data_IF_037362282950
#
_entry.id   IF_037362282950
#
_cell.length_a   1.000
_cell.length_b   1.000
_cell.length_c   1.000
_cell.angle_alpha   90.00
_cell.angle_beta   90.00
_cell.angle_gamma   90.00
#
_symmetry.space_group_name_H-M   'P 1'
#
loop_
_entity.id
_entity.type
_entity.pdbx_description
1 polymer ?
#
# COMPACT_ATOMS: atom_id res chain seq x y z
N UNK A 1 -1.39 4.48 -13.21
CA UNK A 1 -1.33 5.57 -13.62
C UNK A 1 -0.27 6.22 -12.93
N UNK A 2 -0.01 7.48 -14.12
CA UNK A 2 1.41 8.04 -13.51
C UNK A 2 2.22 9.35 -14.77
N UNK A 3 2.95 9.72 -14.59
CA UNK A 3 3.70 10.93 -15.40
C UNK A 3 5.24 10.24 -15.65
N UNK A 4 5.76 10.51 -16.50
CA UNK A 4 7.30 9.93 -16.82
C UNK A 4 8.04 11.22 -17.13
N UNK A 5 9.39 11.05 -17.23
CA UNK A 5 10.08 12.36 -17.68
C UNK A 5 10.43 11.89 -19.18
N UNK A 6 10.07 12.83 -19.99
CA UNK A 6 10.60 12.35 -21.20
C UNK A 6 12.08 12.07 -21.80
N UNK A 7 12.74 10.97 -22.37
CA UNK A 7 13.97 10.76 -22.73
C UNK A 7 14.54 10.39 -21.73
N UNK A 8 14.20 10.69 -20.30
CA UNK A 8 14.80 9.66 -19.08
C UNK A 8 15.21 8.40 -19.62
N UNK A 9 16.46 8.11 -18.68
CA UNK A 9 16.75 6.34 -19.04
C UNK A 9 16.29 5.52 -17.98
N UNK A 10 15.64 6.78 -16.44
CA UNK A 10 15.27 6.18 -15.98
C UNK A 10 13.97 5.66 -15.92
N UNK A 11 13.06 6.30 -16.83
CA UNK A 11 11.68 6.89 -17.26
C UNK A 11 11.56 5.25 -18.36
N UNK A 12 12.37 5.13 -19.28
CA UNK A 12 12.86 4.08 -19.70
C UNK A 12 13.10 2.52 -19.35
N UNK A 13 13.91 2.80 -17.79
CA UNK A 13 14.03 1.49 -16.98
C UNK A 13 12.73 1.11 -16.23
N UNK A 14 12.19 2.26 -15.56
CA UNK A 14 10.57 1.77 -15.29
C UNK A 14 9.69 1.28 -15.79
N UNK A 15 9.64 1.49 -17.42
CA UNK A 15 8.52 1.15 -18.20
C UNK A 15 8.85 -0.20 -18.20
N UNK A 16 10.28 -0.46 -18.56
CA UNK A 16 10.88 -2.12 -19.24
C UNK A 16 10.54 -3.12 -17.97
N UNK A 17 10.52 -2.48 -16.36
CA UNK A 17 9.96 -3.23 -15.29
C UNK A 17 8.69 -3.46 -15.31
N UNK A 18 7.60 -2.59 -15.69
CA UNK A 18 6.45 -2.42 -15.83
C UNK A 18 5.80 -4.18 -16.60
N UNK A 19 6.67 -3.69 -17.98
CA UNK A 19 5.85 -4.45 -19.23
C UNK A 19 6.36 -6.00 -18.77
N UNK A 20 8.33 -6.15 -18.11
CA UNK A 20 8.55 -7.02 -17.96
C UNK A 20 7.69 -8.01 -16.77
N UNK A 21 7.05 -7.94 -15.99
CA UNK A 21 5.97 -8.38 -15.16
C UNK A 21 4.11 -8.11 -15.87
N UNK A 22 3.95 -7.56 -17.08
CA UNK A 22 2.74 -7.49 -18.03
C UNK A 22 1.94 -6.39 -17.36
N UNK A 23 2.41 -5.28 -16.69
CA UNK A 23 1.22 -4.64 -15.80
C UNK A 23 1.13 -3.60 -17.35
N UNK A 24 0.51 -3.30 -17.39
CA UNK A 24 -0.36 -2.30 -18.52
C UNK A 24 -0.14 -0.92 -17.27
N UNK A 25 0.33 0.05 -18.21
CA UNK A 25 0.54 1.39 -17.57
C UNK A 25 -0.13 2.87 -18.70
N UNK A 26 -0.65 3.36 -17.94
CA UNK A 26 -1.18 5.27 -18.47
C UNK A 26 -0.26 6.40 -18.12
N UNK A 27 0.24 6.97 -18.71
CA UNK A 27 1.12 8.10 -18.59
C UNK A 27 1.48 9.02 -19.61
N UNK A 28 1.73 10.55 -19.05
CA UNK A 28 1.63 11.09 -19.58
C UNK A 28 3.41 11.44 -19.47
N UNK A 29 3.81 11.94 -20.57
CA UNK A 29 5.69 12.21 -21.22
C UNK A 29 5.60 13.77 -21.20
N UNK A 30 6.47 14.05 -19.71
CA UNK A 30 6.89 15.46 -19.38
C UNK A 30 8.23 15.95 -19.89
N UNK A 31 8.44 17.36 -20.77
CA UNK A 31 9.98 17.39 -20.56
C UNK A 31 10.36 17.60 -19.17
N UNK A 32 11.93 16.96 -19.32
CA UNK A 32 12.64 17.10 -17.87
C UNK A 32 12.88 19.13 -18.04
N UNK A 33 12.63 19.71 -19.01
CA UNK A 33 12.84 21.66 -18.88
C UNK A 33 14.47 21.81 -19.04
N UNK A 34 15.03 21.42 -17.67
CA UNK A 34 16.61 22.20 -17.49
C UNK A 34 17.07 21.02 -16.88
N UNK A 35 18.51 21.68 -16.17
CA UNK A 35 18.80 20.27 -14.91
C UNK A 35 18.44 20.82 -13.54
N UNK A 36 17.52 21.53 -13.36
CA UNK A 36 16.63 21.63 -12.38
C UNK A 36 15.55 21.47 -12.56
N UNK A 37 14.92 20.71 -13.53
CA UNK A 37 13.83 19.97 -13.68
C UNK A 37 12.95 18.99 -13.03
N UNK A 38 12.00 18.79 -13.99
CA UNK A 38 11.83 17.19 -13.28
C UNK A 38 12.68 16.22 -13.05
N UNK A 39 12.45 15.23 -12.60
CA UNK A 39 12.75 13.79 -12.47
C UNK A 39 11.93 12.67 -11.87
N UNK A 40 12.36 11.28 -12.07
CA UNK A 40 12.20 10.28 -11.26
C UNK A 40 13.04 10.63 -9.84
N UNK A 41 12.17 9.91 -9.03
CA UNK A 41 12.55 10.05 -6.87
C UNK A 41 13.56 9.01 -7.29
N UNK A 42 14.60 9.03 -6.53
CA UNK A 42 15.76 8.40 -6.63
C UNK A 42 15.88 7.84 -4.58
N UNK A 43 14.90 6.61 -4.55
CA UNK A 43 15.43 6.15 -2.60
C UNK A 43 17.13 5.65 -2.49
N UNK A 44 17.82 5.29 -1.68
CA UNK A 44 18.71 5.05 -1.30
C UNK A 44 18.44 4.06 -0.01
N UNK A 45 18.18 2.74 0.39
CA UNK A 45 18.06 1.94 1.21
C UNK A 45 18.99 1.03 1.83
N UNK A 46 19.18 0.99 3.07
CA UNK A 46 20.01 -0.02 3.72
C UNK A 46 18.88 -0.58 4.66
N UNK A 47 19.11 -1.69 4.42
CA UNK A 47 18.35 -2.93 5.30
C UNK A 47 18.31 -3.25 6.98
N UNK A 48 19.53 -2.61 7.45
CA UNK A 48 20.30 -2.94 8.46
C UNK A 48 20.38 -4.36 8.48
N UNK A 49 20.87 -4.76 10.12
CA UNK A 49 21.38 -5.90 10.36
C UNK A 49 21.18 -6.01 11.60
N UNK A 50 20.65 -7.12 12.18
CA UNK A 50 20.48 -7.17 13.91
C UNK A 50 20.70 -6.11 14.34
N UNK A 51 21.00 -5.27 15.86
CA UNK A 51 20.62 -4.37 16.38
C UNK A 51 20.37 -2.91 15.29
N UNK A 52 21.33 -3.31 14.25
CA UNK A 52 21.30 -1.69 13.54
C UNK A 52 20.17 -1.59 12.84
N UNK A 53 19.40 -0.74 12.87
CA UNK A 53 18.16 -0.54 12.55
C UNK A 53 18.36 -0.22 10.89
N UNK A 54 17.11 -0.09 10.55
CA UNK A 54 17.02 0.04 9.25
C UNK A 54 17.66 1.64 8.56
N UNK A 55 17.61 2.10 7.01
CA UNK A 55 17.37 3.47 7.07
C UNK A 55 17.10 3.44 5.50
N UNK A 56 16.50 4.41 5.50
CA UNK A 56 16.01 4.82 4.02
C UNK A 56 16.15 6.69 3.59
N UNK A 57 16.78 6.81 3.19
CA UNK A 57 17.48 8.01 2.33
C UNK A 57 16.41 8.49 0.71
N UNK A 58 15.12 8.97 0.86
CA UNK A 58 14.69 9.64 -0.23
C UNK A 58 14.98 11.02 -0.69
N UNK A 59 15.38 10.83 -1.79
CA UNK A 59 15.88 11.98 -2.75
C UNK A 59 14.46 12.07 -3.83
N UNK A 60 13.29 13.27 -3.51
CA UNK A 60 12.79 13.40 -4.36
C UNK A 60 12.40 14.91 -4.90
N UNK A 61 13.44 15.40 -4.63
CA UNK A 61 13.55 16.83 -5.29
C UNK A 61 13.08 17.15 -6.87
N UNK A 62 12.42 17.72 -7.12
CA UNK A 62 11.88 17.37 -9.03
C UNK A 62 11.21 16.23 -9.41
N UNK A 63 10.41 15.51 -8.15
CA UNK A 63 10.07 14.44 -8.35
C UNK A 63 8.55 14.84 -9.35
N UNK A 64 8.98 14.20 -10.34
CA UNK A 64 7.54 14.04 -11.65
C UNK A 64 6.36 13.85 -11.27
N UNK A 65 6.05 12.69 -10.23
CA UNK A 65 4.85 11.86 -9.84
C UNK A 65 4.10 13.32 -8.90
N UNK A 66 4.70 14.62 -8.17
CA UNK A 66 4.10 15.48 -7.48
C UNK A 66 3.49 16.01 -8.46
N UNK A 67 3.42 16.07 -9.87
CA UNK A 67 2.39 17.02 -11.18
C UNK A 67 1.36 16.11 -11.72
N UNK A 68 1.12 15.02 -11.28
CA UNK A 68 -0.18 14.22 -11.59
C UNK A 68 -1.23 14.67 -11.79
N UNK A 69 -2.37 15.02 -12.54
CA UNK A 69 -3.63 15.99 -12.50
C UNK A 69 -4.43 14.48 -13.07
N UNK A 70 -5.67 14.55 -12.96
CA UNK A 70 -6.89 13.88 -13.15
C UNK A 70 -6.99 13.81 -14.82
N UNK A 71 -6.98 15.25 -14.96
CA UNK A 71 -6.71 14.99 -16.61
C UNK A 71 -6.22 14.78 -17.35
N UNK A 72 -4.58 14.10 -16.93
CA UNK A 72 -3.99 13.23 -17.29
C UNK A 72 -4.36 12.09 -18.19
N UNK A 73 -5.61 11.26 -17.70
CA UNK A 73 -5.90 10.05 -17.81
C UNK A 73 -7.32 10.24 -18.55
N UNK A 74 -7.21 9.03 -19.50
CA UNK A 74 -8.88 8.93 -20.07
C UNK A 74 -9.89 8.05 -18.79
N UNK A 75 -10.10 8.51 -18.26
CA UNK A 75 -11.05 8.12 -16.98
C UNK A 75 -12.21 7.24 -17.53
N UNK A 76 -12.93 7.76 -18.72
CA UNK A 76 -13.95 7.01 -19.25
C UNK A 76 -13.47 5.95 -19.91
N UNK A 77 -12.31 5.67 -20.74
CA UNK A 77 -11.66 4.16 -21.16
C UNK A 77 -11.89 3.46 -20.15
N UNK A 78 -10.79 3.91 -19.00
CA UNK A 78 -10.08 2.79 -18.23
C UNK A 78 -11.43 2.32 -16.87
N UNK A 79 -12.56 3.14 -16.86
CA UNK A 79 -13.26 2.88 -15.58
C UNK A 79 -14.87 1.92 -16.19
N UNK A 80 -14.92 3.20 -17.60
CA UNK A 80 -16.23 2.65 -17.76
C UNK A 80 -16.45 1.65 -19.16
N UNK A 81 -15.47 2.29 -19.91
CA UNK A 81 -15.24 1.15 -21.76
C UNK A 81 -14.42 -0.10 -21.22
N UNK A 82 -13.22 -0.33 -20.58
CA UNK A 82 -12.45 -1.49 -19.96
C UNK A 82 -12.92 -2.24 -18.79
N UNK A 83 -13.79 -1.17 -18.01
CA UNK A 83 -14.19 -1.90 -17.04
C UNK A 83 -13.34 -2.10 -15.78
N UNK A 84 -12.53 -1.10 -14.85
CA UNK A 84 -11.81 -1.29 -14.36
C UNK A 84 -12.50 -2.00 -12.65
N UNK A 85 -12.01 -2.80 -12.42
CA UNK A 85 -12.62 -3.61 -11.16
C UNK A 85 -12.66 -2.91 -9.88
N UNK A 86 -11.49 -2.74 -9.64
CA UNK A 86 -10.72 -2.18 -8.09
C UNK A 86 -9.90 -0.20 -8.57
N UNK A 87 -10.01 0.05 -8.07
CA UNK A 87 -8.99 1.24 -7.98
C UNK A 87 -8.10 1.10 -6.14
N UNK A 88 -6.92 1.05 -7.00
CA UNK A 88 -5.73 1.28 -5.44
C UNK A 88 -5.67 2.77 -5.22
N UNK A 89 -5.51 2.94 -4.40
CA UNK A 89 -5.16 4.44 -4.02
C UNK A 89 -3.96 4.76 -2.57
N UNK A 90 -2.99 4.76 -3.02
CA UNK A 90 -2.19 5.23 -1.67
C UNK A 90 -1.89 6.17 -1.36
N UNK A 91 -2.25 6.37 0.35
CA UNK A 91 -2.39 7.99 0.67
C UNK A 91 -0.70 8.67 0.66
N UNK A 92 0.08 7.75 0.34
CA UNK A 92 1.87 8.80 0.07
C UNK A 92 1.36 9.38 -1.31
N UNK A 93 1.03 8.73 -2.52
CA UNK A 93 0.43 9.39 -3.57
C UNK A 93 -0.47 10.82 -3.42
N UNK A 94 -1.94 10.68 -2.09
CA UNK A 94 -2.49 11.16 -2.16
C UNK A 94 -1.74 12.69 -1.45
N UNK A 95 -0.68 12.84 -0.48
CA UNK A 95 0.01 13.32 0.26
C UNK A 95 1.16 14.11 -0.36
N UNK A 96 1.54 13.43 -1.43
CA UNK A 96 2.46 14.09 -2.28
C UNK A 96 2.69 15.37 -2.65
N UNK A 97 1.56 16.42 -3.18
CA UNK A 97 1.33 17.30 -3.44
C UNK A 97 0.03 17.87 -3.35
N UNK A 98 -1.14 19.40 -3.59
CA UNK A 98 -1.79 19.63 -3.58
C UNK A 98 -2.37 18.98 -4.63
N UNK A 99 -2.03 18.72 -5.87
CA UNK A 99 -2.20 18.33 -6.97
C UNK A 99 -2.66 16.95 -7.57
N UNK A 100 -1.78 16.26 -7.02
CA UNK A 100 -1.77 14.40 -6.70
C UNK A 100 -2.98 14.59 -5.55
N UNK A 101 -3.50 14.95 -4.34
CA UNK A 101 -4.66 15.31 -3.45
C UNK A 101 -5.56 15.30 -3.85
N UNK A 102 -5.91 16.27 -5.15
CA UNK A 102 -6.85 16.52 -5.97
C UNK A 102 -7.27 15.63 -6.76
N UNK A 103 -6.12 14.86 -7.57
CA UNK A 103 -6.10 14.18 -8.44
C UNK A 103 -6.64 12.89 -8.07
N UNK A 104 -6.45 12.39 -6.95
CA UNK A 104 -6.70 11.63 -5.93
C UNK A 104 -8.25 11.29 -5.95
N UNK A 105 -8.84 12.38 -4.89
CA UNK A 105 -10.23 12.87 -4.79
C UNK A 105 -11.23 12.61 -5.88
N UNK A 106 -10.22 13.09 -7.33
CA UNK A 106 -10.81 13.34 -8.30
C UNK A 106 -11.08 11.70 -9.39
N UNK A 107 -10.09 11.15 -9.43
CA UNK A 107 -10.55 9.93 -9.86
C UNK A 107 -11.18 8.96 -9.20
N UNK A 108 -10.73 8.96 -7.57
CA UNK A 108 -11.68 8.41 -7.14
C UNK A 108 -13.41 8.19 -6.69
N UNK A 109 -13.56 9.46 -7.20
CA UNK A 109 -15.12 9.65 -6.95
C UNK A 109 -15.13 9.60 -8.57
N UNK A 110 -14.70 9.40 -10.01
CA UNK A 110 -15.52 8.69 -10.41
C UNK A 110 -15.15 7.42 -11.73
N UNK A 111 -14.45 7.41 -10.44
CA UNK A 111 -14.73 5.56 -10.21
C UNK A 111 -15.26 4.71 -9.46
N UNK A 112 -15.67 5.50 -8.76
CA UNK A 112 -17.42 5.01 -7.71
C UNK A 112 -18.41 4.99 -8.38
N UNK A 113 -18.05 6.52 -9.18
CA UNK A 113 -19.45 6.65 -10.39
C UNK A 113 -19.70 5.50 -10.91
N UNK A 114 -18.67 5.37 -11.56
CA UNK A 114 -18.99 3.84 -12.50
C UNK A 114 -19.05 2.14 -11.70
N UNK A 115 -18.90 2.50 -10.26
CA UNK A 115 -19.30 1.04 -9.81
C UNK A 115 -17.99 0.27 -9.46
N UNK A 116 -16.74 0.75 -9.98
CA UNK A 116 -15.36 0.60 -9.48
C UNK A 116 -15.01 0.90 -7.81
N UNK A 117 -14.65 -0.82 -6.98
CA UNK A 117 -14.36 -0.60 -5.62
C UNK A 117 -12.95 0.14 -5.69
N UNK A 118 -13.43 1.14 -4.50
CA UNK A 118 -12.20 1.54 -4.00
C UNK A 118 -11.44 0.77 -3.13
N UNK A 119 -9.72 0.86 -2.88
CA UNK A 119 -9.30 0.34 -2.06
C UNK A 119 -7.92 1.45 -1.77
N UNK A 120 -7.92 1.72 -0.56
CA UNK A 120 -7.32 2.48 0.05
C UNK A 120 -6.24 2.45 1.71
N UNK A 121 -5.27 2.48 0.98
CA UNK A 121 -4.10 2.39 1.81
C UNK A 121 -3.55 3.90 2.07
N UNK A 122 -3.82 3.63 3.68
CA UNK A 122 -3.41 5.10 4.33
C UNK A 122 -2.18 5.79 4.39
N UNK A 123 -1.08 4.86 4.61
CA UNK A 123 0.77 5.11 4.23
C UNK A 123 0.59 5.97 4.77
N UNK A 124 0.82 6.37 5.83
CA UNK A 124 0.93 7.91 5.97
C UNK A 124 2.60 8.00 6.32
N UNK A 125 3.10 9.55 6.07
CA UNK A 125 4.50 9.60 5.95
C UNK A 125 4.54 11.45 6.41
N UNK A 126 4.85 11.30 8.05
CA UNK A 126 5.28 12.62 8.39
C UNK A 126 5.52 13.54 7.50
N UNK A 127 6.76 13.11 6.73
CA UNK A 127 7.48 14.36 5.36
C UNK A 127 6.41 14.98 4.51
N UNK A 128 4.90 14.11 4.09
CA UNK A 128 4.47 14.33 3.23
C UNK A 128 3.22 15.71 3.89
N UNK A 129 3.17 15.28 5.29
CA UNK A 129 2.05 16.10 6.52
C UNK A 129 2.27 17.17 6.91
N UNK A 130 4.26 17.61 6.99
CA UNK A 130 4.14 18.51 7.98
C UNK A 130 3.61 20.16 6.90
N UNK A 131 3.31 20.57 7.56
CA UNK A 131 2.46 22.21 7.23
C UNK A 131 1.36 21.86 6.09
N UNK A 132 0.85 20.83 5.38
CA UNK A 132 -0.94 20.37 5.23
C UNK A 132 -1.62 19.70 5.88
N UNK A 133 -1.49 19.54 7.39
CA UNK A 133 -1.99 18.96 7.93
C UNK A 133 -3.76 18.62 8.58
N UNK A 134 -3.81 19.90 8.52
CA UNK A 134 -5.45 20.15 8.12
C UNK A 134 -5.91 20.11 6.89
N UNK A 135 -5.68 19.95 5.78
CA UNK A 135 -5.59 20.40 4.71
C UNK A 135 -5.65 18.37 3.95
N UNK A 136 -4.83 17.87 4.80
CA UNK A 136 -4.69 16.06 4.09
C UNK A 136 -5.31 15.42 5.27
N UNK A 137 -5.90 15.61 6.99
CA UNK A 137 -6.83 15.12 7.09
C UNK A 137 -8.07 15.27 6.38
N UNK A 138 -8.64 16.52 6.44
CA UNK A 138 -9.85 16.58 5.42
C UNK A 138 -9.86 15.79 4.09
N UNK A 139 -9.06 15.93 3.24
CA UNK A 139 -8.92 15.13 2.25
C UNK A 139 -8.61 13.42 2.25
N UNK A 140 -8.27 13.31 3.39
CA UNK A 140 -8.41 11.58 3.35
C UNK A 140 -9.31 10.87 4.21
N UNK A 141 -10.34 11.70 5.32
CA UNK A 141 -11.28 11.50 5.40
C UNK A 141 -12.68 11.46 4.44
N UNK A 142 -12.10 12.52 3.27
CA UNK A 142 -12.92 12.43 1.92
C UNK A 142 -13.12 10.87 1.38
N UNK A 143 -11.89 10.84 1.49
CA UNK A 143 -11.14 9.31 0.43
C UNK A 143 -11.25 8.55 1.42
N UNK A 144 -11.59 8.06 2.49
CA UNK A 144 -12.15 7.41 3.40
C UNK A 144 -13.56 6.84 3.52
N UNK A 145 -14.27 7.87 3.28
CA UNK A 145 -15.47 7.81 3.01
C UNK A 145 -16.22 7.41 1.98
N UNK A 146 -15.44 7.27 0.81
CA UNK A 146 -15.96 6.61 0.04
C UNK A 146 -15.45 5.42 -0.71
N UNK A 147 -14.38 4.78 0.45
CA UNK A 147 -13.59 3.63 0.00
C UNK A 147 -14.11 2.52 0.74
N UNK A 148 -14.12 1.50 -0.20
CA UNK A 148 -14.78 -0.12 0.10
C UNK A 148 -13.23 -0.96 0.73
N UNK A 149 -12.39 -0.76 0.72
CA UNK A 149 -11.69 -1.75 1.24
C UNK A 149 -10.36 -0.56 1.34
N UNK A 150 -10.54 -0.55 3.19
CA UNK A 150 -9.58 0.83 3.97
C UNK A 150 -8.67 -0.13 4.63
N UNK A 151 -7.40 0.04 4.14
CA UNK A 151 -5.94 -0.61 4.44
C UNK A 151 -4.90 0.42 5.16
N UNK A 152 -4.39 -0.40 6.50
CA UNK A 152 -3.37 0.83 7.16
C UNK A 152 -2.67 -0.29 8.43
N UNK A 153 -2.12 0.17 9.01
CA UNK A 153 -1.16 0.00 10.53
C UNK A 153 -1.88 0.79 11.39
N UNK A 154 -1.43 0.82 13.03
CA UNK A 154 -2.32 1.48 13.80
C UNK A 154 -1.61 2.74 13.88
N UNK A 155 -0.34 2.82 13.55
CA UNK A 155 -0.10 4.42 13.41
C UNK A 155 -0.76 5.36 11.84
N UNK A 156 -0.85 4.68 10.86
CA UNK A 156 -1.81 5.13 9.86
C UNK A 156 -3.23 5.86 10.15
N UNK A 157 -3.97 4.52 10.78
CA UNK A 157 -5.20 5.00 11.18
C UNK A 157 -4.75 6.01 12.46
N UNK A 158 -4.45 6.55 13.19
CA UNK A 158 -3.85 7.13 14.14
C UNK A 158 -3.78 8.52 13.53
N UNK A 159 -2.78 9.04 12.86
CA UNK A 159 -1.73 9.98 11.85
C UNK A 159 -2.67 10.69 10.91
N UNK A 160 -3.50 9.73 10.01
CA UNK A 160 -4.01 10.17 9.08
C UNK A 160 -5.36 10.26 9.16
N UNK A 161 -6.53 9.41 10.19
CA UNK A 161 -7.83 9.26 10.13
C UNK A 161 -8.01 10.21 11.72
N UNK A 162 -6.70 10.58 12.85
CA UNK A 162 -7.19 11.05 13.65
C UNK A 162 -7.65 10.18 14.40
N UNK A 163 -8.21 8.66 14.40
CA UNK A 163 -8.49 7.86 15.47
C UNK A 163 -7.56 7.06 16.48
N UNK A 164 -8.07 7.40 17.84
CA UNK A 164 -7.50 6.93 18.37
C UNK A 164 -7.02 5.31 18.30
N UNK A 165 -6.00 4.56 18.76
CA UNK A 165 -5.87 3.15 18.29
C UNK A 165 -4.67 2.75 19.46
N UNK A 166 -4.41 1.11 19.64
CA UNK A 166 -2.76 0.99 20.12
C UNK A 166 -1.35 1.74 20.05
N UNK A 167 -0.63 1.68 20.83
CA UNK A 167 0.78 2.58 20.92
C UNK A 167 1.44 1.63 19.64
N UNK A 168 1.57 2.93 18.63
CA UNK A 168 2.34 2.60 17.43
C UNK A 168 3.82 1.82 17.79
N UNK A 169 3.71 0.41 16.89
CA UNK A 169 5.03 -0.29 17.16
C UNK A 169 5.53 -0.79 18.29
N UNK A 170 4.37 -0.50 19.10
CA UNK A 170 4.48 -1.66 20.89
C UNK A 170 4.98 -3.10 20.34
N UNK A 171 5.03 -3.00 21.68
CA UNK A 171 5.82 -4.69 22.02
C UNK A 171 4.61 -5.59 22.08
N UNK A 172 4.61 -6.93 22.32
CA UNK A 172 3.62 -7.58 22.53
C UNK A 172 2.14 -7.47 21.71
N UNK A 173 2.51 -7.51 20.31
CA UNK A 173 1.37 -6.89 19.28
C UNK A 173 0.26 -8.36 19.35
N UNK A 174 0.67 -9.86 19.43
CA UNK A 174 -0.41 -10.15 19.86
C UNK A 174 -1.38 -10.50 21.25
N UNK A 175 -0.67 -9.45 22.42
CA UNK A 175 -1.35 -9.57 23.47
C UNK A 175 -2.25 -8.44 22.99
N UNK A 176 -1.98 -7.88 22.38
CA UNK A 176 -2.74 -6.21 21.67
C UNK A 176 -4.33 -6.39 20.89
N UNK A 177 -4.28 -7.81 20.63
CA UNK A 177 -4.73 -7.73 19.48
C UNK A 177 -6.64 -7.00 19.75
N UNK A 178 -6.99 -7.09 20.58
CA UNK A 178 -8.26 -6.82 20.50
C UNK A 178 -8.23 -5.10 21.12
N UNK A 179 -6.89 -4.56 21.12
CA UNK A 179 -7.10 -2.92 21.21
C UNK A 179 -7.14 -2.45 19.46
N UNK A 180 -6.87 -3.43 18.68
CA UNK A 180 -6.57 -3.44 16.76
C UNK A 180 -8.18 -3.67 16.82
N UNK A 181 -8.49 -4.46 17.32
CA UNK A 181 -10.13 -4.68 16.83
C UNK A 181 -10.87 -3.10 17.55
N UNK A 182 -10.65 -3.18 18.66
CA UNK A 182 -11.66 -2.04 19.26
C UNK A 182 -11.55 -0.55 18.27
N UNK A 183 -9.82 0.00 17.82
CA UNK A 183 -9.28 0.89 17.22
C UNK A 183 -10.34 0.55 15.68
N UNK A 184 -10.36 -0.63 14.91
CA UNK A 184 -11.27 -1.03 13.77
C UNK A 184 -12.45 -0.71 13.77
N UNK A 185 -13.18 -0.78 15.09
CA UNK A 185 -14.62 -0.48 15.15
C UNK A 185 -14.63 0.91 15.28
N UNK A 186 -14.08 1.29 16.21
CA UNK A 186 -14.40 2.95 15.69
C UNK A 186 -13.55 3.34 14.49
N UNK A 187 -13.03 2.89 13.65
CA UNK A 187 -13.05 3.61 12.06
C UNK A 187 -14.24 3.16 11.12
N UNK A 188 -14.98 2.07 11.42
CA UNK A 188 -15.99 1.25 10.99
C UNK A 188 -17.01 2.18 11.18
N UNK A 189 -17.57 2.54 12.55
CA UNK A 189 -18.50 3.43 13.03
C UNK A 189 -18.02 4.70 12.03
N UNK A 190 -17.57 5.37 11.87
CA UNK A 190 -16.77 6.50 11.00
C UNK A 190 -16.76 6.74 9.71
N UNK A 191 -16.71 5.44 9.13
CA UNK A 191 -16.98 4.97 7.85
C UNK A 191 -17.82 3.83 7.25
N UNK A 192 -18.81 3.92 7.85
CA UNK A 192 -20.35 2.51 7.37
C UNK A 192 -20.16 1.87 6.39
N UNK A 193 -19.55 2.72 5.56
CA UNK A 193 -19.72 2.68 3.71
C UNK A 193 -18.50 1.28 3.20
N UNK A 194 -17.58 1.48 4.06
CA UNK A 194 -16.12 0.52 3.80
C UNK A 194 -16.92 -1.07 4.15
N UNK A 195 -16.46 -1.63 3.37
CA UNK A 195 -16.73 -3.08 3.51
C UNK A 195 -15.65 -3.46 4.66
N UNK A 196 -14.35 -3.45 3.64
CA UNK A 196 -13.30 -5.00 4.19
C UNK A 196 -12.42 -3.29 5.11
N UNK A 197 -11.71 -4.20 6.14
CA UNK A 197 -10.56 -3.23 6.74
C UNK A 197 -9.74 -4.13 7.10
N UNK A 198 -8.53 -4.01 7.35
CA UNK A 198 -6.88 -4.40 7.09
C UNK A 198 -6.17 -3.86 7.90
N UNK A 199 -5.78 -4.68 8.66
CA UNK A 199 -4.62 -4.14 9.28
C UNK A 199 -3.33 -5.16 9.50
N UNK A 200 -2.16 -4.29 8.91
CA UNK A 200 -0.88 -5.11 9.38
C UNK A 200 -0.68 -5.33 10.51
N UNK A 201 -0.44 -6.47 11.51
CA UNK A 201 0.44 -6.45 12.72
C UNK A 201 1.94 -6.85 12.71
N UNK A 202 3.02 -6.09 13.13
CA UNK A 202 4.25 -6.26 13.31
C UNK A 202 4.53 -5.42 14.56
N UNK A 203 5.61 -6.68 14.77
CA UNK A 203 6.38 -6.42 16.06
C UNK A 203 7.85 -6.50 15.13
N UNK A 204 9.01 -4.98 15.88
CA UNK A 204 10.21 -5.70 14.95
C UNK A 204 11.08 -5.97 15.95
N UNK A 205 11.71 -7.36 16.25
CA UNK A 205 12.62 -7.89 17.36
C UNK A 205 14.18 -7.52 17.12
N UNK A 206 14.27 -7.47 15.81
CA UNK A 206 15.70 -6.68 15.61
C UNK A 206 15.55 -6.50 13.93
N UNK A 207 16.66 -6.14 13.08
CA UNK A 207 16.29 -5.72 11.62
C UNK A 207 16.07 -6.90 10.93
N UNK A 208 16.35 -8.19 11.33
CA UNK A 208 16.38 -9.46 10.28
C UNK A 208 15.10 -10.61 10.95
N UNK A 209 14.55 -9.88 12.31
CA UNK A 209 13.52 -10.66 12.83
C UNK A 209 12.27 -9.47 12.93
N UNK A 210 10.80 -9.94 12.61
CA UNK A 210 9.97 -9.41 13.11
C UNK A 210 8.63 -11.07 13.19
N UNK A 211 7.92 -9.93 14.34
CA UNK A 211 6.78 -11.08 14.52
C UNK A 211 5.84 -9.90 13.44
N UNK A 212 4.90 -10.86 12.13
CA UNK A 212 4.54 -10.77 11.32
C UNK A 212 2.92 -10.91 11.75
N UNK A 213 1.96 -10.44 11.32
CA UNK A 213 0.62 -10.59 11.67
C UNK A 213 -0.50 -10.12 10.75
N UNK A 214 -1.80 -10.24 10.72
CA UNK A 214 -2.78 -9.49 10.38
C UNK A 214 -4.00 -9.77 10.62
N UNK A 215 -4.90 -8.38 10.79
CA UNK A 215 -6.56 -8.23 11.08
C UNK A 215 -7.31 -7.99 9.97
N UNK A 216 -8.23 -8.64 9.79
CA UNK A 216 -8.79 -8.14 8.52
C UNK A 216 -10.77 -8.23 9.12
N UNK A 217 -11.90 -7.45 9.19
CA UNK A 217 -12.71 -7.17 9.46
C UNK A 217 -13.74 -7.59 7.87
N UNK A 218 -14.52 -8.19 7.94
CA UNK A 218 -15.21 -8.09 6.66
C UNK A 218 -16.53 -8.97 7.00
N UNK A 219 -17.81 -8.73 5.99
CA UNK A 219 -18.87 -9.28 6.41
C UNK A 219 -19.50 -9.37 7.93
N UNK A 220 -19.48 -8.35 8.43
CA UNK A 220 -19.75 -8.47 10.08
C UNK A 220 -18.50 -9.70 10.70
N UNK A 221 -17.60 -9.77 10.13
CA UNK A 221 -16.52 -11.09 11.05
C UNK A 221 -15.72 -10.47 11.37
N UNK A 222 -14.60 -11.19 12.04
CA UNK A 222 -12.88 -10.52 12.60
C UNK A 222 -12.34 -11.95 11.71
N UNK A 223 -11.56 -11.40 11.25
CA UNK A 223 -10.45 -12.70 10.58
C UNK A 223 -9.02 -12.23 11.27
N UNK A 224 -8.09 -13.33 11.73
CA UNK A 224 -6.81 -12.67 12.57
C UNK A 224 -5.48 -13.66 12.33
N UNK A 225 -4.67 -13.57 11.24
CA UNK A 225 -3.32 -14.02 11.20
C UNK A 225 -2.51 -13.55 12.45
N UNK A 226 -2.76 -14.60 13.36
CA UNK A 226 -1.65 -14.48 14.62
C UNK A 226 -0.42 -14.08 14.38
N UNK A 227 0.10 -13.22 14.58
CA UNK A 227 1.95 -12.41 14.63
C UNK A 227 2.60 -13.98 14.96
N UNK A 228 3.33 -14.18 13.51
CA UNK A 228 4.35 -15.53 13.30
C UNK A 228 5.80 -15.13 13.25
N UNK A 229 6.54 -15.41 14.02
CA UNK A 229 7.84 -15.53 13.64
C UNK A 229 8.68 -15.28 11.92
N UNK A 230 9.23 -14.39 11.36
CA UNK A 230 9.60 -14.01 10.38
C UNK A 230 11.02 -13.42 9.68
N UNK A 231 11.58 -14.01 9.07
CA UNK A 231 13.05 -13.96 9.07
C UNK A 231 12.85 -12.76 7.91
N UNK A 232 13.89 -11.80 7.92
CA UNK A 232 13.98 -10.34 6.80
C UNK A 232 15.01 -10.46 6.24
N UNK A 233 15.24 -10.06 5.27
CA UNK A 233 16.28 -9.78 4.41
C UNK A 233 16.24 -8.14 4.24
N UNK A 234 14.93 -7.78 3.51
CA UNK A 234 14.61 -6.44 3.56
C UNK A 234 12.70 -6.30 3.76
N UNK A 235 12.62 -5.04 4.70
CA UNK A 235 11.47 -5.07 4.95
C UNK A 235 10.52 -4.12 4.20
N UNK A 236 11.04 -3.28 3.08
CA UNK A 236 10.90 -2.18 2.22
C UNK A 236 9.60 -3.36 1.24
N UNK A 237 8.57 -3.15 1.32
CA UNK A 237 7.74 -3.43 0.22
C UNK A 237 6.66 -4.77 0.97
N UNK A 238 6.79 -4.90 2.13
CA UNK A 238 6.49 -6.14 2.86
C UNK A 238 4.57 -5.54 2.83
N UNK A 239 4.63 -4.05 3.28
CA UNK A 239 3.15 -4.00 3.45
C UNK A 239 2.45 -3.87 2.52
N UNK A 240 3.30 -3.20 0.76
CA UNK A 240 2.56 -2.89 -0.69
C UNK A 240 2.20 -4.26 -1.01
N UNK A 241 2.91 -5.19 -0.55
CA UNK A 241 2.84 -6.87 -0.87
C UNK A 241 1.44 -7.62 -0.15
N UNK A 242 1.29 -7.45 1.12
CA UNK A 242 0.75 -7.90 1.62
C UNK A 242 -1.07 -7.05 1.56
N UNK A 243 -1.06 -5.60 1.18
CA UNK A 243 -2.23 -5.05 0.26
C UNK A 243 -2.30 -6.14 -1.26
N UNK A 244 -1.25 -6.08 -2.36
CA UNK A 244 -1.27 -6.85 -3.57
C UNK A 244 -2.02 -8.06 -3.06
N UNK A 245 -1.95 -8.91 -2.06
CA UNK A 245 -2.18 -10.20 -1.91
C UNK A 245 -3.63 -10.29 -1.38
N UNK A 246 -3.73 -9.13 -0.42
CA UNK A 246 -5.56 -8.74 -0.47
C UNK A 246 -6.35 -8.80 -1.36
N UNK A 247 -5.40 -7.42 -2.38
CA UNK A 247 -6.87 -7.56 -3.17
C UNK A 247 -6.57 -8.50 -4.21
N UNK A 248 -5.90 -9.36 -5.04
CA UNK A 248 -5.48 -10.65 -5.25
C UNK A 248 -6.86 -11.59 -4.77
N UNK A 249 -6.58 -11.46 -3.39
CA UNK A 249 -7.84 -12.52 -3.19
C UNK A 249 -9.25 -11.92 -3.37
N UNK A 250 -9.73 -10.68 -3.34
CA UNK A 250 -10.71 -9.69 -3.44
C UNK A 250 -10.81 -10.05 -4.85
N UNK A 251 -10.23 -10.06 -5.86
CA UNK A 251 -10.55 -10.13 -7.13
C UNK A 251 -10.54 -11.46 -7.52
N UNK A 252 -10.19 -12.73 -7.18
CA UNK A 252 -11.00 -13.83 -7.08
C UNK A 252 -11.79 -14.57 -6.11
N UNK A 253 -12.81 -13.59 -5.67
CA UNK A 253 -13.82 -14.44 -4.99
C UNK A 253 -13.64 -14.65 -4.00
N UNK A 254 -12.39 -14.64 -3.60
CA UNK A 254 -11.82 -15.78 -2.17
C UNK A 254 -12.49 -15.38 -1.04
N UNK A 255 -12.64 -16.66 0.00
CA UNK A 255 -13.31 -15.85 1.52
C UNK A 255 -12.23 -15.12 2.01
N UNK A 256 -12.44 -14.19 3.15
CA UNK A 256 -11.96 -13.21 3.12
C UNK A 256 -11.28 -14.02 4.54
N UNK A 257 -11.16 -15.25 4.96
CA UNK A 257 -10.32 -15.69 5.77
C UNK A 257 -8.78 -16.40 4.92
N UNK A 258 -9.15 -16.59 3.60
CA UNK A 258 -8.22 -17.06 2.42
C UNK A 258 -6.94 -15.69 1.99
N UNK A 259 -7.99 -14.80 1.89
CA UNK A 259 -7.86 -12.98 1.39
C UNK A 259 -6.95 -13.14 2.07
N UNK A 260 -6.96 -12.85 3.84
CA UNK A 260 -5.92 -12.29 4.74
C UNK A 260 -4.54 -13.55 4.81
N UNK A 261 -5.21 -14.76 4.82
CA UNK A 261 -4.11 -15.70 4.74
C UNK A 261 -3.04 -15.47 3.62
N UNK A 262 -3.39 -15.14 2.21
CA UNK A 262 -2.59 -15.03 0.89
C UNK A 262 -1.80 -13.55 0.88
N UNK A 263 -2.81 -12.67 1.78
CA UNK A 263 -2.01 -11.11 2.27
C UNK A 263 -0.58 -11.07 3.00
N UNK A 264 -1.21 -11.74 4.08
CA UNK A 264 -0.13 -12.41 5.20
C UNK A 264 1.21 -12.87 4.41
N UNK A 265 0.86 -14.10 3.52
CA UNK A 265 2.13 -14.59 2.79
C UNK A 265 2.67 -13.88 2.03
N UNK A 266 2.17 -13.11 0.81
CA UNK A 266 2.99 -12.02 0.29
C UNK A 266 3.62 -11.09 0.35
N UNK A 267 3.59 -10.61 1.98
CA UNK A 267 3.86 -9.33 2.55
C UNK A 267 5.30 -10.64 3.48
N UNK A 268 4.94 -11.50 3.65
CA UNK A 268 6.15 -12.20 4.53
C UNK A 268 6.90 -12.76 3.19
N UNK A 269 6.41 -13.09 2.45
CA UNK A 269 7.61 -13.54 0.48
C UNK A 269 8.32 -12.23 0.60
N UNK A 270 8.07 -11.26 0.42
CA UNK A 270 8.46 -9.93 0.02
C UNK A 270 9.79 -9.54 0.52
N UNK A 271 9.47 -9.48 2.42
CA UNK A 271 10.60 -9.34 3.56
C UNK A 271 11.65 -10.54 3.14
N UNK A 272 11.50 -11.50 2.52
CA UNK A 272 12.56 -12.46 2.15
C UNK A 272 13.11 -11.94 1.27
N UNK A 273 12.82 -11.27 0.35
CA UNK A 273 13.72 -10.73 -0.81
C UNK A 273 14.50 -9.15 -0.73
N UNK A 274 15.73 -9.03 -1.55
CA UNK A 274 16.59 -7.48 -1.46
C UNK A 274 15.72 -6.76 -2.49
N UNK A 275 14.32 -6.90 -3.13
CA UNK A 275 13.60 -6.12 -3.74
C UNK A 275 12.12 -5.32 -3.10
N UNK A 276 12.07 -4.47 -3.25
CA UNK A 276 10.68 -4.16 -2.92
C UNK A 276 9.08 -4.65 -3.35
N UNK A 277 9.34 -5.91 -4.08
CA UNK A 277 8.45 -6.34 -4.85
C UNK A 277 8.68 -8.23 -4.97
N UNK A 278 8.03 -9.28 -4.77
CA UNK A 278 8.08 -10.06 -5.05
C UNK A 278 7.52 -10.24 -6.58
N UNK A 279 8.26 -11.51 -7.49
CA UNK A 279 7.50 -11.73 -8.65
C UNK A 279 7.21 -13.39 -8.71
N UNK A 280 6.26 -13.89 -7.97
CA UNK A 280 6.30 -15.02 -7.56
C UNK A 280 5.77 -15.84 -9.16
N UNK A 281 6.61 -17.22 -9.42
CA UNK A 281 6.01 -17.81 -10.64
C UNK A 281 4.57 -18.53 -10.14
N UNK A 282 4.08 -18.42 -9.10
CA UNK A 282 2.59 -19.55 -9.59
C UNK A 282 2.32 -18.78 -7.74
N UNK A 283 0.87 -18.89 -7.42
CA UNK A 283 0.19 -19.46 -6.25
C UNK A 283 1.36 -20.18 -5.18
N UNK A 284 1.34 -21.61 -5.91
CA UNK A 284 1.95 -22.02 -4.82
C UNK A 284 2.96 -21.70 -3.71
N UNK A 285 4.08 -21.17 -4.35
CA UNK A 285 5.12 -20.39 -4.08
C UNK A 285 5.07 -19.64 -2.58
N UNK A 286 3.83 -18.60 -3.00
CA UNK A 286 2.95 -18.03 -2.22
C UNK A 286 2.57 -18.61 -0.71
N UNK A 287 1.96 -19.74 -0.94
CA UNK A 287 1.40 -20.95 -0.09
C UNK A 287 2.57 -21.49 0.71
N UNK A 288 3.62 -22.06 -0.11
CA UNK A 288 4.76 -22.16 0.72
C UNK A 288 5.27 -21.45 1.75
N UNK A 289 5.56 -20.50 1.63
CA UNK A 289 5.48 -19.36 2.75
C UNK A 289 4.38 -19.39 4.09
N UNK A 290 3.48 -19.63 3.47
CA UNK A 290 2.36 -19.83 4.90
C UNK A 290 2.74 -21.40 5.95
N UNK A 291 2.60 -22.13 4.63
CA UNK A 291 2.83 -23.18 5.42
C UNK A 291 3.93 -23.97 6.07
N UNK A 292 5.27 -22.78 5.58
CA UNK A 292 6.74 -23.18 6.38
C UNK A 292 7.25 -23.99 5.68
N UNK A 293 6.80 -24.66 4.25
CA UNK A 293 7.49 -25.64 3.42
C UNK A 293 9.29 -24.63 2.39
N UNK A 294 10.05 -25.37 3.00
CA UNK A 294 11.23 -24.79 2.69
C UNK A 294 12.00 -25.60 1.89
N UNK A 295 11.09 -27.11 1.50
CA UNK A 295 12.06 -27.95 0.94
C UNK A 295 11.74 -27.55 -0.78
N UNK A 296 12.77 -27.77 -1.73
CA UNK A 296 12.82 -27.95 -3.31
C UNK A 296 11.77 -28.74 -3.92
N UNK A 297 11.04 -28.04 -4.03
CA UNK A 297 10.27 -29.04 -5.83
C UNK A 297 10.83 -29.27 -6.47
N UNK A 298 10.87 -30.74 -7.19
CA UNK A 298 11.70 -30.88 -7.82
C UNK A 298 10.41 -31.75 -8.99
#
# INVERSE_FOLDING_TARGET
LTRFVQDSSIARFIKSELRRRNIEYEGVEVPQGNPWGYRHQINIADSGYGGRRPYVLNDRAGEVGRTIQSSDFDLEGIFKDEGCQILHLSGLIAALSPETTQSCLDIAEYAKSQGTLISFDLNHRDSFWKGREEELLASFHRLASITDILIGNEEDYQLALGIKGPEAGGKDVEANIDDFKEMISRVKEKYPNTSIFANTLREVLNANEHMWGGILHAEGKWYVEEPRDIQVLDRIGGGDSFVGGLLYGVLNEWEPEKCLQFAWSTGALTSTLLTDYASPSDEDQIWDIYTGNARVKR
#
